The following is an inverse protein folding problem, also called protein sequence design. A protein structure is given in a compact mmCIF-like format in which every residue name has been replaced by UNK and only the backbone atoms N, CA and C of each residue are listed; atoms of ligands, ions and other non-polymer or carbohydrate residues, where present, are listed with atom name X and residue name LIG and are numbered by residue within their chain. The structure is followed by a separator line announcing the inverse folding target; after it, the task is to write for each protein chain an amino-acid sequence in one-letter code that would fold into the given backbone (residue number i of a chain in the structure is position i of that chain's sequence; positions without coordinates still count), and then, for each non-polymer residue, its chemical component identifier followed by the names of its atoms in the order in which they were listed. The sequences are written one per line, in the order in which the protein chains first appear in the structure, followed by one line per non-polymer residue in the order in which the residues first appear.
data_IF_505075134915
#
_entry.id   IF_505075134915
#
_cell.length_a   1.000
_cell.length_b   1.000
_cell.length_c   1.000
_cell.angle_alpha   90.00
_cell.angle_beta   90.00
_cell.angle_gamma   90.00
#
_symmetry.space_group_name_H-M   'P 1'
#
loop_
_entity.id
_entity.type
_entity.pdbx_description
1 polymer ?
#
# COMPACT_ATOMS: atom_id res chain seq x y z
N UNK A 1 11.22 -3.41 12.83
CA UNK A 1 12.24 -3.39 11.63
C UNK A 1 11.21 -1.75 11.10
N UNK A 2 12.12 -0.68 11.01
CA UNK A 2 11.86 0.35 10.57
C UNK A 2 11.32 0.42 9.39
N UNK A 3 10.44 1.10 9.20
CA UNK A 3 9.36 1.26 7.85
C UNK A 3 9.09 2.97 7.89
N UNK A 4 9.74 4.21 6.93
CA UNK A 4 9.21 5.56 6.98
C UNK A 4 8.56 5.95 5.37
N UNK A 5 8.25 6.60 5.90
CA UNK A 5 6.95 7.39 5.03
C UNK A 5 6.87 8.62 4.78
N UNK A 6 7.48 9.41 3.88
CA UNK A 6 7.36 10.57 3.54
C UNK A 6 6.34 11.01 3.21
N UNK A 7 5.43 11.87 3.00
CA UNK A 7 3.80 11.99 2.57
C UNK A 7 4.30 13.27 1.18
N UNK A 8 5.10 13.91 1.89
CA UNK A 8 5.49 15.40 1.21
C UNK A 8 6.13 15.07 0.17
N UNK A 9 7.33 14.41 0.47
CA UNK A 9 8.23 13.65 -0.97
C UNK A 9 7.54 12.51 -1.78
N UNK A 10 6.72 11.67 -1.07
CA UNK A 10 6.03 10.87 -1.89
C UNK A 10 6.91 9.37 -1.56
N UNK A 11 7.75 9.47 -0.74
CA UNK A 11 8.98 8.49 -0.85
C UNK A 11 8.88 7.25 0.58
N UNK A 12 9.19 6.25 0.48
CA UNK A 12 9.42 5.57 1.61
C UNK A 12 10.83 4.66 1.74
N UNK A 13 11.36 4.47 2.54
CA UNK A 13 12.31 3.77 3.69
C UNK A 13 11.75 2.35 4.11
N UNK A 14 12.51 1.31 3.81
CA UNK A 14 13.05 0.53 5.07
C UNK A 14 14.43 0.10 5.46
N UNK A 15 14.78 0.75 6.86
CA UNK A 15 15.72 -0.01 7.33
C UNK A 15 17.01 1.74 6.61
N UNK A 16 16.04 2.38 6.57
CA UNK A 16 17.16 3.66 5.63
C UNK A 16 17.35 3.41 4.29
N UNK A 17 16.97 2.22 3.58
CA UNK A 17 16.81 2.23 2.43
C UNK A 17 15.80 2.30 1.56
N UNK A 18 15.86 3.60 0.20
CA UNK A 18 14.46 3.61 -0.17
C UNK A 18 13.97 2.59 -1.08
N UNK A 19 12.82 2.58 -0.96
CA UNK A 19 11.94 1.66 -1.67
C UNK A 19 11.14 2.32 -2.88
N UNK A 20 11.68 1.42 -4.01
CA UNK A 20 10.99 1.95 -5.47
C UNK A 20 9.20 1.37 -5.47
N UNK A 21 8.38 2.25 -4.94
CA UNK A 21 7.08 2.19 -5.10
C UNK A 21 6.16 2.35 -5.91
N UNK A 22 5.67 2.02 -7.03
CA UNK A 22 4.27 2.34 -7.44
C UNK A 22 3.60 3.40 -6.87
N UNK A 23 2.66 4.17 -7.85
CA UNK A 23 2.06 5.30 -6.47
C UNK A 23 1.05 4.28 -5.69
N UNK A 24 0.61 3.13 -6.30
CA UNK A 24 -0.36 2.29 -5.76
C UNK A 24 0.16 1.72 -4.60
N UNK A 25 1.23 1.06 -4.91
CA UNK A 25 2.04 0.41 -3.53
C UNK A 25 2.23 1.56 -2.67
N UNK A 26 2.56 2.86 -2.63
CA UNK A 26 3.17 3.78 -1.83
C UNK A 26 1.70 4.36 -1.29
N UNK A 27 0.70 3.85 -1.63
CA UNK A 27 -0.81 4.48 -1.24
C UNK A 27 -1.19 3.10 0.10
N UNK A 28 -1.54 2.13 -0.71
CA UNK A 28 -1.16 0.74 -0.05
C UNK A 28 -0.20 0.88 0.91
N UNK A 29 0.55 1.41 1.31
CA UNK A 29 1.84 1.21 1.94
C UNK A 29 1.28 2.45 3.44
N UNK A 30 1.10 3.69 2.64
CA UNK A 30 0.29 4.74 3.75
C UNK A 30 -0.85 3.96 4.39
N UNK A 31 -1.70 3.47 3.80
CA UNK A 31 -2.91 3.04 4.44
C UNK A 31 -2.62 1.88 5.57
N UNK A 32 -1.68 1.13 5.00
CA UNK A 32 -0.91 0.33 6.17
C UNK A 32 -0.75 0.95 7.50
N UNK A 33 0.52 1.70 7.44
CA UNK A 33 0.63 2.81 8.48
C UNK A 33 0.03 3.44 9.34
N UNK A 34 -0.87 4.48 8.24
CA UNK A 34 -2.20 4.69 9.14
C UNK A 34 -3.46 3.89 9.80
N UNK A 35 -2.88 2.73 9.63
CA UNK A 35 -4.41 1.40 10.32
C UNK A 35 -3.76 0.68 11.22
N UNK A 36 -2.29 0.74 11.86
CA UNK A 36 -1.90 -0.65 12.58
C UNK A 36 -2.47 -1.35 13.59
N UNK A 37 -2.11 -2.71 13.67
CA UNK A 37 -2.80 -3.39 14.46
C UNK A 37 -4.90 -3.97 13.73
N UNK A 38 -4.68 -3.14 12.73
CA UNK A 38 -6.15 -3.33 12.45
C UNK A 38 -6.70 -4.14 10.65
N UNK A 39 -6.82 -5.20 10.70
CA UNK A 39 -7.63 -5.76 9.92
C UNK A 39 -7.97 -5.30 8.71
N UNK A 40 -7.14 -5.00 7.72
CA UNK A 40 -8.09 -4.33 6.46
C UNK A 40 -8.97 -5.48 5.38
N UNK A 41 -9.50 -4.75 5.10
CA UNK A 41 -10.57 -6.08 4.15
C UNK A 41 -10.32 -5.33 3.10
N UNK A 42 -10.41 -6.16 1.52
CA UNK A 42 -9.82 -5.88 0.21
C UNK A 42 -11.05 -5.18 0.20
N UNK A 43 -12.30 -5.17 0.25
CA UNK A 43 -13.07 -4.18 -0.34
C UNK A 43 -13.07 -2.61 -0.08
N UNK A 44 -12.47 -2.68 1.07
CA UNK A 44 -11.46 -1.28 2.07
C UNK A 44 -10.59 -0.66 1.03
N UNK A 45 -9.13 -1.67 0.75
CA UNK A 45 -8.19 -1.36 -0.34
C UNK A 45 -8.73 -1.03 -1.54
N UNK A 46 -9.81 -1.80 -1.85
CA UNK A 46 -10.37 -1.26 -3.26
C UNK A 46 -11.20 -0.12 -3.66
N UNK A 47 -12.19 0.35 -2.63
CA UNK A 47 -12.51 1.74 -1.93
C UNK A 47 -11.45 2.99 -1.92
N UNK A 48 -10.63 2.89 -0.97
CA UNK A 48 -9.52 3.39 -0.54
C UNK A 48 -8.12 3.93 -1.29
N UNK A 49 -7.78 2.86 -1.97
CA UNK A 49 -6.48 3.20 -2.83
C UNK A 49 -7.49 2.67 -4.47
N UNK A 50 -8.29 2.21 -4.58
CA UNK A 50 -8.59 2.30 -5.91
C UNK A 50 -10.15 2.81 -6.26
N UNK A 51 -10.79 3.24 -7.21
CA UNK A 51 -11.95 3.70 -7.53
C UNK A 51 -13.13 2.38 -7.33
N UNK A 52 -14.07 3.16 -6.90
CA UNK A 52 -15.03 2.76 -7.48
C UNK A 52 -15.94 1.91 -8.48
N UNK A 53 -14.52 1.86 -9.71
CA UNK A 53 -15.71 1.22 -11.27
C UNK A 53 -14.24 -0.37 -11.31
N UNK A 54 -13.74 -0.42 -10.08
CA UNK A 54 -13.04 -1.85 -10.32
C UNK A 54 -13.69 -2.50 -9.77
N UNK A 55 -13.64 -4.15 -10.65
CA UNK A 55 -14.26 -5.67 -10.25
C UNK A 55 -13.54 -5.73 -8.87
N UNK A 56 -14.68 -6.33 -8.28
CA UNK A 56 -14.24 -6.46 -6.58
C UNK A 56 -13.48 -8.23 -7.00
N UNK A 57 -13.95 -8.54 -7.74
CA UNK A 57 -13.23 -9.80 -8.21
C UNK A 57 -11.73 -9.83 -8.73
N UNK A 58 -11.30 -8.81 -8.73
CA UNK A 58 -10.09 -8.77 -9.72
C UNK A 58 -8.94 -9.46 -8.38
N UNK A 59 -7.81 -9.51 -9.02
CA UNK A 59 -6.67 -9.90 -8.14
C UNK A 59 -5.94 -8.52 -7.64
N UNK A 60 -5.84 -7.16 -8.47
CA UNK A 60 -5.31 -6.54 -8.76
C UNK A 60 -4.39 -6.17 -6.64
N UNK A 61 -5.50 -5.99 -6.38
CA UNK A 61 -4.98 -6.13 -4.49
C UNK A 61 -4.46 -6.92 -4.34
N UNK A 62 -3.99 -8.02 -4.59
CA UNK A 62 -3.13 -9.40 -4.11
C UNK A 62 -1.90 -9.35 -4.79
N UNK A 63 -1.84 -8.91 -6.00
CA UNK A 63 -0.96 -8.52 -6.97
C UNK A 63 -0.28 -7.40 -6.29
N UNK A 64 -0.73 -6.05 -6.12
CA UNK A 64 0.14 -5.12 -5.30
C UNK A 64 0.45 -4.97 -3.94
N UNK A 65 0.03 -6.05 -2.74
CA UNK A 65 0.13 -6.20 -1.54
C UNK A 65 1.34 -7.14 -1.82
N UNK A 66 1.34 -8.06 -2.99
CA UNK A 66 2.40 -9.60 -3.19
C UNK A 66 3.53 -8.36 -3.44
N UNK A 67 3.60 -7.52 -4.59
CA UNK A 67 4.79 -7.04 -4.93
C UNK A 67 5.54 -6.30 -3.52
N UNK A 68 4.28 -5.50 -3.08
CA UNK A 68 4.47 -4.00 -1.98
C UNK A 68 5.55 -5.44 -0.82
N UNK A 69 4.76 -6.68 -0.40
CA UNK A 69 5.84 -7.69 0.73
C UNK A 69 7.29 -7.96 -0.13
N UNK A 70 6.99 -7.50 -1.36
CA UNK A 70 8.19 -8.63 -1.89
C UNK A 70 9.62 -7.31 -1.62
N UNK A 71 9.25 -6.08 -1.56
CA UNK A 71 10.39 -5.31 -1.41
C UNK A 71 10.57 -4.76 0.37
#
# INVERSE_FOLDING_TARGET
EDVELDRVSHQARRRGEKLDLTPKEFQLLEYFMLNPERVVRRTELLEKVWDLSFDPMSNVVDVHVGHLRRK
#
